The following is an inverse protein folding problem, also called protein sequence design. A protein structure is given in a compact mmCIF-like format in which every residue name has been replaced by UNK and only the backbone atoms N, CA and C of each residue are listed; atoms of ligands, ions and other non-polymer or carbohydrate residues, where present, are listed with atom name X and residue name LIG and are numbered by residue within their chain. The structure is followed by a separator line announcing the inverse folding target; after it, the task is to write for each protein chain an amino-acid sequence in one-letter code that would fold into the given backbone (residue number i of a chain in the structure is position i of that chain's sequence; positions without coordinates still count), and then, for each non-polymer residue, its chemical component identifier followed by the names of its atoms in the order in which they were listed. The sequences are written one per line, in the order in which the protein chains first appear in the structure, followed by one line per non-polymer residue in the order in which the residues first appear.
data_IF_327831178033
#
_entry.id   IF_327831178033
#
_cell.length_a   1.000
_cell.length_b   1.000
_cell.length_c   1.000
_cell.angle_alpha   90.00
_cell.angle_beta   90.00
_cell.angle_gamma   90.00
#
_symmetry.space_group_name_H-M   'P 1'
#
loop_
_entity.id
_entity.type
_entity.pdbx_description
1 polymer ?
#
# COMPACT_ATOMS: atom_id res chain seq x y z
N UNK A 1 12.83 -23.07 -15.43
CA UNK A 1 11.85 -23.05 -16.68
C UNK A 1 11.27 -23.73 -16.68
N UNK A 2 11.11 -24.28 -15.37
CA UNK A 2 9.89 -26.01 -15.62
C UNK A 2 8.69 -25.21 -15.22
N UNK A 3 7.91 -24.60 -15.06
CA UNK A 3 7.03 -24.22 -14.16
C UNK A 3 6.05 -23.57 -15.04
N UNK A 4 6.54 -23.12 -16.23
CA UNK A 4 5.60 -22.61 -17.62
C UNK A 4 5.35 -23.97 -17.95
N UNK A 5 5.71 -25.25 -18.13
CA UNK A 5 5.22 -26.38 -18.89
C UNK A 5 4.50 -27.24 -18.64
N UNK A 6 4.25 -26.82 -17.27
CA UNK A 6 3.76 -28.43 -16.51
C UNK A 6 1.80 -28.26 -16.90
N UNK A 7 1.63 -26.49 -16.90
CA UNK A 7 0.28 -25.53 -16.57
C UNK A 7 0.00 -25.46 -18.03
N UNK A 8 -0.49 -26.49 -19.38
CA UNK A 8 -1.15 -25.78 -20.63
C UNK A 8 -2.68 -26.23 -20.20
N UNK A 9 -2.96 -24.32 -19.99
CA UNK A 9 -4.34 -23.79 -19.13
C UNK A 9 -4.62 -23.23 -21.44
N UNK A 10 -5.85 -23.74 -21.29
CA UNK A 10 -6.59 -23.11 -22.43
C UNK A 10 -6.81 -21.52 -22.76
N UNK A 11 -6.64 -21.65 -24.17
CA UNK A 11 -6.34 -20.22 -24.44
C UNK A 11 -6.71 -19.29 -24.07
N UNK A 12 -7.94 -19.60 -23.43
CA UNK A 12 -9.17 -18.47 -22.55
C UNK A 12 -9.37 -18.61 -21.26
N UNK A 13 -8.22 -19.12 -20.84
CA UNK A 13 -8.38 -19.00 -19.36
C UNK A 13 -8.59 -17.96 -19.00
N UNK A 14 -9.09 -17.00 -17.71
CA UNK A 14 -9.07 -15.80 -17.61
C UNK A 14 -7.46 -15.42 -16.65
N UNK A 15 -7.43 -14.56 -16.89
CA UNK A 15 -5.93 -13.91 -16.40
C UNK A 15 -5.85 -13.92 -14.91
N UNK A 16 -7.42 -13.90 -14.23
CA UNK A 16 -7.40 -14.04 -12.23
C UNK A 16 -7.17 -15.64 -12.36
N UNK A 17 -7.47 -16.24 -12.90
CA UNK A 17 -7.21 -17.86 -12.74
C UNK A 17 -5.83 -18.51 -12.70
N UNK A 18 -5.49 -17.83 -13.90
CA UNK A 18 -3.71 -17.90 -13.54
C UNK A 18 -2.49 -17.20 -12.82
N UNK A 19 -3.39 -15.73 -12.53
CA UNK A 19 -2.60 -15.40 -10.82
C UNK A 19 -3.11 -16.08 -10.18
N UNK A 20 -4.29 -16.78 -9.55
CA UNK A 20 -4.35 -17.35 -8.58
C UNK A 20 -3.79 -18.75 -8.38
N UNK A 21 -3.41 -19.50 -9.55
CA UNK A 21 -2.15 -20.87 -9.47
C UNK A 21 -1.08 -20.62 -9.45
N UNK A 22 -0.62 -19.06 -9.78
CA UNK A 22 0.88 -18.65 -9.98
C UNK A 22 1.09 -18.28 -8.42
N UNK A 23 0.21 -18.15 -7.84
CA UNK A 23 0.34 -17.15 -6.70
C UNK A 23 0.95 -15.05 -7.05
N UNK A 24 0.24 -15.34 -7.92
CA UNK A 24 0.71 -13.77 -8.22
C UNK A 24 -0.33 -12.92 -8.45
N UNK A 25 0.01 -11.61 -7.76
CA UNK A 25 -0.56 -10.41 -7.40
C UNK A 25 -0.93 -9.40 -8.16
N UNK A 26 -2.05 -9.24 -8.51
CA UNK A 26 -2.86 -8.69 -9.29
C UNK A 26 -1.70 -6.90 -9.46
N UNK A 27 -1.88 -6.23 -10.93
CA UNK A 27 -0.71 -4.85 -11.28
C UNK A 27 -1.05 -4.04 -10.55
N UNK A 28 -2.70 -3.71 -10.21
CA UNK A 28 -3.03 -2.89 -9.07
C UNK A 28 -2.69 -2.96 -7.95
N UNK A 29 -2.98 -4.22 -7.50
CA UNK A 29 -2.12 -4.29 -5.71
C UNK A 29 -1.02 -4.23 -6.12
N UNK A 30 -0.46 -4.63 -6.72
CA UNK A 30 1.45 -4.30 -6.65
C UNK A 30 1.62 -3.27 -6.80
N UNK A 31 1.13 -2.11 -7.40
CA UNK A 31 0.92 -0.60 -7.20
C UNK A 31 0.77 0.37 -6.07
N UNK A 32 -0.23 -0.50 -5.56
CA UNK A 32 -0.54 0.10 -4.23
C UNK A 32 0.35 0.08 -3.09
N UNK A 33 0.67 -1.68 -2.98
CA UNK A 33 1.99 -1.93 -1.91
C UNK A 33 3.16 -1.00 -2.51
N UNK A 34 3.64 -0.86 -3.36
CA UNK A 34 4.43 0.16 -3.44
C UNK A 34 4.12 1.66 -3.31
N UNK A 35 3.29 2.02 -2.95
CA UNK A 35 2.67 3.24 -3.10
C UNK A 35 3.10 3.10 -1.50
N UNK A 36 2.15 2.10 -0.58
CA UNK A 36 1.93 2.61 0.77
C UNK A 36 3.62 2.12 1.09
N UNK A 37 4.72 1.48 0.74
CA UNK A 37 5.95 1.39 1.05
C UNK A 37 6.72 2.26 1.28
N UNK A 38 6.54 3.58 0.52
CA UNK A 38 6.98 4.70 -0.13
C UNK A 38 6.59 5.41 1.33
N UNK A 39 5.27 5.44 1.52
CA UNK A 39 4.58 6.19 2.69
C UNK A 39 5.11 5.85 3.98
N UNK A 40 5.26 4.51 3.90
CA UNK A 40 6.00 3.54 5.46
C UNK A 40 7.23 4.48 5.56
N UNK A 41 8.10 4.20 4.30
CA UNK A 41 9.61 4.54 4.60
C UNK A 41 9.66 5.95 4.97
N UNK A 42 8.50 7.07 4.33
CA UNK A 42 8.51 8.51 5.02
C UNK A 42 8.41 8.42 6.41
N UNK A 43 7.52 7.48 7.03
CA UNK A 43 7.11 7.39 8.28
C UNK A 43 8.62 7.11 9.43
N UNK A 44 8.73 6.25 8.83
CA UNK A 44 10.39 5.85 9.30
C UNK A 44 11.62 7.23 9.06
N UNK A 45 11.50 7.76 8.51
CA UNK A 45 12.50 8.85 7.86
C UNK A 45 13.37 8.31 7.30
N UNK A 46 13.23 7.65 6.50
CA UNK A 46 14.39 6.94 5.67
C UNK A 46 13.69 6.80 4.31
N UNK A 47 13.88 8.41 3.84
CA UNK A 47 14.00 8.87 2.59
C UNK A 47 14.76 10.13 2.45
N UNK A 48 15.32 10.71 1.82
CA UNK A 48 15.62 11.88 1.29
C UNK A 48 14.88 13.41 1.72
N UNK A 49 15.44 14.11 2.38
CA UNK A 49 15.61 15.65 3.02
C UNK A 49 13.70 16.01 2.74
N UNK A 50 13.91 16.29 1.07
CA UNK A 50 13.17 16.79 -0.20
C UNK A 50 11.71 16.21 0.15
N UNK A 51 11.79 14.82 0.46
CA UNK A 51 10.54 14.12 0.15
C UNK A 51 9.67 14.13 1.77
N UNK A 52 10.51 14.39 3.09
CA UNK A 52 9.92 14.40 4.47
C UNK A 52 8.80 15.06 4.48
N UNK A 53 8.88 16.54 3.83
CA UNK A 53 8.09 17.88 4.07
C UNK A 53 6.83 17.45 3.23
N UNK A 54 6.54 16.38 2.53
CA UNK A 54 5.83 15.73 1.33
C UNK A 54 4.54 15.67 2.19
N UNK A 55 4.61 15.35 3.58
CA UNK A 55 3.63 14.55 4.24
C UNK A 55 3.79 14.96 5.70
N UNK A 56 2.41 15.43 6.16
CA UNK A 56 2.37 15.95 7.46
C UNK A 56 1.55 15.43 8.28
N UNK A 57 1.45 15.27 9.46
CA UNK A 57 0.77 14.34 10.85
C UNK A 57 -0.57 15.28 11.26
N UNK A 58 -1.39 14.65 11.97
CA UNK A 58 -2.40 15.48 12.58
C UNK A 58 -2.13 15.83 13.77
N UNK A 59 -1.04 15.15 14.01
CA UNK A 59 0.25 15.69 15.53
C UNK A 59 0.58 17.05 15.41
N UNK A 60 0.77 17.39 14.35
CA UNK A 60 1.42 18.59 13.98
C UNK A 60 0.72 20.44 13.29
N UNK A 61 -0.56 19.59 13.70
CA UNK A 61 -0.98 20.88 12.97
C UNK A 61 -2.05 22.06 14.62
N UNK A 62 -2.92 20.78 15.44
CA UNK A 62 -3.32 21.13 16.58
C UNK A 62 -2.88 20.97 17.82
N UNK A 63 -3.36 21.84 18.62
CA UNK A 63 -2.38 21.41 20.38
C UNK A 63 -4.13 20.28 20.76
N UNK A 64 -4.70 19.75 20.00
CA UNK A 64 -5.72 18.75 20.57
C UNK A 64 -5.51 17.15 19.96
N UNK A 65 -5.54 16.47 21.12
CA UNK A 65 -4.67 15.45 20.95
C UNK A 65 -6.50 14.22 20.26
N UNK A 66 -6.58 14.17 19.21
CA UNK A 66 -7.64 13.61 18.44
C UNK A 66 -7.58 11.98 17.83
N UNK A 67 -8.41 11.03 18.05
CA UNK A 67 -8.63 9.67 17.89
C UNK A 67 -7.28 9.69 16.31
N UNK A 68 -7.02 10.14 15.31
CA UNK A 68 -6.42 10.26 14.36
C UNK A 68 -4.75 11.50 14.63
N UNK A 69 -4.66 11.46 15.75
CA UNK A 69 -3.09 12.19 16.09
C UNK A 69 -2.36 11.68 15.11
N UNK A 70 -2.14 10.48 14.88
CA UNK A 70 -0.80 9.50 14.05
C UNK A 70 -0.93 8.86 12.68
N UNK A 71 -2.62 9.54 11.96
CA UNK A 71 -2.48 9.20 11.21
C UNK A 71 -2.13 10.65 10.37
N UNK A 72 -1.37 10.44 8.75
CA UNK A 72 -0.94 11.16 8.34
C UNK A 72 -2.00 12.26 7.47
N UNK A 73 -2.20 13.48 7.72
CA UNK A 73 -3.38 14.79 7.41
C UNK A 73 -3.52 14.35 6.05
N UNK A 74 -4.82 15.22 5.31
CA UNK A 74 -5.09 14.78 3.90
C UNK A 74 -5.24 15.86 3.68
N UNK A 75 -4.48 16.83 2.74
CA UNK A 75 -4.73 17.93 1.80
C UNK A 75 -5.86 17.63 1.19
N UNK A 76 -7.16 18.49 1.36
CA UNK A 76 -8.64 18.36 1.02
C UNK A 76 -7.79 18.49 -0.62
N UNK A 77 -8.89 18.02 -1.29
CA UNK A 77 -8.26 17.95 -2.85
C UNK A 77 -9.85 17.79 -3.91
N UNK A 78 -10.12 18.64 -4.32
CA UNK A 78 -11.58 19.03 -4.87
C UNK A 78 -11.53 18.29 -6.28
N UNK A 79 -10.60 18.20 -6.78
CA UNK A 79 -10.32 17.10 -8.27
C UNK A 79 -10.32 16.03 -8.54
N UNK A 80 -10.80 14.68 -8.97
CA UNK A 80 -10.74 13.55 -9.18
C UNK A 80 -8.93 13.51 -9.23
N UNK A 81 -8.52 14.16 -10.58
CA UNK A 81 -7.47 13.96 -10.69
C UNK A 81 -6.16 14.14 -9.59
N UNK A 82 -6.37 14.78 -8.84
CA UNK A 82 -6.17 15.40 -7.35
C UNK A 82 -5.70 14.14 -6.52
N UNK A 83 -7.23 13.61 -6.48
CA UNK A 83 -7.52 12.94 -5.83
C UNK A 83 -6.70 11.76 -6.15
N UNK A 84 -6.83 11.35 -7.24
CA UNK A 84 -5.78 10.15 -7.75
C UNK A 84 -4.53 9.91 -8.12
N UNK A 85 -3.76 11.18 -7.51
CA UNK A 85 -2.78 11.25 -7.17
C UNK A 85 -1.64 10.56 -6.75
N UNK A 86 -0.78 9.69 -6.54
CA UNK A 86 -0.27 8.21 -6.07
C UNK A 86 0.46 8.87 -4.80
N UNK A 87 0.12 10.02 -4.06
CA UNK A 87 0.17 10.31 -2.96
C UNK A 87 -0.80 11.01 -2.11
N UNK A 88 -1.94 10.95 -2.84
CA UNK A 88 -2.77 11.56 -2.23
C UNK A 88 -3.92 9.69 -1.94
N UNK A 89 -3.77 8.96 -2.68
CA UNK A 89 -4.03 7.63 -2.43
C UNK A 89 -2.86 7.07 -1.65
N UNK A 90 -2.47 7.20 -1.59
CA UNK A 90 -1.11 6.16 -0.70
C UNK A 90 -1.66 6.50 0.61
N UNK A 91 -1.74 8.18 0.56
CA UNK A 91 -1.72 8.21 2.00
C UNK A 91 -3.35 7.21 2.73
N UNK A 92 -4.43 7.84 1.73
CA UNK A 92 -5.37 7.36 1.80
C UNK A 92 -5.50 5.48 2.57
N UNK A 93 -4.89 4.77 1.78
CA UNK A 93 -4.77 3.68 1.96
C UNK A 93 -3.61 3.23 3.15
N UNK A 94 -2.61 3.98 3.55
CA UNK A 94 -2.14 3.64 4.61
C UNK A 94 -2.87 4.34 5.44
N UNK A 95 -3.62 5.21 5.87
CA UNK A 95 -4.64 5.83 7.22
C UNK A 95 -5.71 4.35 6.98
N UNK A 96 -5.90 3.48 6.13
CA UNK A 96 -6.80 2.85 6.85
C UNK A 96 -5.61 1.06 6.91
N UNK A 97 -4.57 1.36 6.97
CA UNK A 97 -4.04 0.09 7.61
C UNK A 97 -4.27 0.61 9.23
N UNK A 98 -3.85 -1.01 9.31
CA UNK A 98 -3.97 -1.68 11.00
C UNK A 98 -3.05 -0.73 11.92
N UNK A 99 -3.25 -0.25 12.44
CA UNK A 99 -2.26 0.43 13.87
C UNK A 99 -0.60 -0.33 13.57
N UNK A 100 -1.41 -1.56 13.71
CA UNK A 100 0.10 -2.56 14.67
C UNK A 100 0.54 -2.74 12.70
N UNK A 101 0.19 -2.87 12.26
CA UNK A 101 1.05 -2.70 10.68
C UNK A 101 1.87 -1.19 10.54
N UNK A 102 1.27 -0.15 10.94
CA UNK A 102 2.03 0.85 10.58
C UNK A 102 2.62 1.41 11.54
N UNK A 103 2.75 0.52 12.74
CA UNK A 103 3.70 0.76 14.00
C UNK A 103 4.79 0.01 13.72
N UNK A 104 5.00 -0.73 12.81
CA UNK A 104 5.82 -1.62 12.07
C UNK A 104 7.11 -0.76 12.59
N UNK A 105 8.41 -0.58 13.05
CA UNK A 105 9.81 -0.59 12.82
C UNK A 105 10.42 -1.03 11.58
N UNK A 106 10.49 -2.54 11.50
CA UNK A 106 11.31 -2.75 10.51
C UNK A 106 10.52 -3.06 9.06
N UNK A 107 10.92 -2.66 7.96
CA UNK A 107 10.78 -2.27 7.10
C UNK A 107 10.62 -3.76 5.92
N UNK A 108 11.20 -4.63 6.60
CA UNK A 108 11.63 -6.09 5.83
C UNK A 108 10.11 -6.63 6.42
N UNK A 109 9.34 -6.44 7.47
CA UNK A 109 8.56 -7.21 8.57
C UNK A 109 7.30 -6.69 8.26
N UNK A 110 7.48 -5.01 7.84
CA UNK A 110 6.07 -4.56 7.26
C UNK A 110 5.54 -5.29 6.21
N UNK A 111 6.66 -5.16 5.06
CA UNK A 111 6.85 -5.45 3.57
C UNK A 111 6.30 -6.86 3.48
N UNK A 112 6.61 -7.96 3.91
CA UNK A 112 6.04 -9.10 4.16
C UNK A 112 4.69 -9.22 5.10
N UNK A 113 4.13 -8.76 6.06
CA UNK A 113 3.01 -8.42 6.31
C UNK A 113 1.77 -8.14 5.49
N UNK A 114 2.56 -6.81 4.97
CA UNK A 114 1.76 -5.99 3.75
C UNK A 114 1.41 -7.14 2.57
N UNK A 115 2.80 -8.07 2.00
CA UNK A 115 2.44 -8.76 0.89
C UNK A 115 1.56 -9.92 1.69
N UNK A 116 1.52 -10.29 2.63
CA UNK A 116 0.28 -11.72 2.91
C UNK A 116 -1.19 -11.02 2.73
N UNK A 117 -1.43 -10.20 3.39
CA UNK A 117 -2.71 -9.04 3.33
C UNK A 117 -2.82 -9.24 1.95
N UNK A 118 -2.62 -8.56 1.03
CA UNK A 118 -2.90 -8.82 -0.66
C UNK A 118 -3.09 -9.94 -1.10
N UNK A 119 -2.34 -10.88 -1.17
CA UNK A 119 -2.30 -12.43 -1.18
C UNK A 119 -3.57 -12.99 -0.43
N UNK A 120 -3.80 -12.44 0.55
CA UNK A 120 -5.14 -13.73 1.16
C UNK A 120 -6.71 -12.58 0.68
N UNK A 121 -6.37 -11.45 0.39
CA UNK A 121 -7.51 -10.99 -0.41
C UNK A 121 -7.96 -11.42 -1.96
N UNK A 122 -6.39 -12.20 -3.25
CA UNK A 122 -7.05 -13.22 -4.10
C UNK A 122 -7.84 -14.05 -3.43
N UNK A 123 -7.64 -14.58 -2.47
CA UNK A 123 -7.98 -16.02 -2.16
C UNK A 123 -9.41 -16.19 -1.51
N UNK A 124 -10.09 -14.83 -1.24
CA UNK A 124 -11.20 -14.87 -1.02
C UNK A 124 -12.61 -14.34 -1.60
N UNK A 125 -11.95 -14.22 -2.88
CA UNK A 125 -12.58 -13.75 -4.25
C UNK A 125 -12.99 -15.22 -5.22
#
# INVERSE_FOLDING_TARGET
MEIILKHWKRRYTRIEDMQKELDWMEVKDMLEMNALNVVHKLNLKLTPDYLKDKLTRFSEVPDHNTRNRNNFMLDYRNTRTAQNSVFFRAVVLYNKLSTDLRRETKLKIFKRKLRRIYLMKMNED
#
